data_IF_744013908443
#
_entry.id   IF_744013908443
#
_cell.length_a   1.000
_cell.length_b   1.000
_cell.length_c   1.000
_cell.angle_alpha   90.00
_cell.angle_beta   90.00
_cell.angle_gamma   90.00
#
_symmetry.space_group_name_H-M   'P 1'
#
loop_
_entity.id
_entity.type
_entity.pdbx_description
1 polymer ?
#
# COMPACT_ATOMS: atom_id res chain seq x y z
N UNK A 1 -30.14 -25.82 -43.17
CA UNK A 1 -30.11 -25.49 -44.35
C UNK A 1 -28.89 -24.22 -44.06
N UNK A 2 -27.71 -25.00 -44.48
CA UNK A 2 -26.52 -24.46 -44.73
C UNK A 2 -26.33 -22.92 -45.63
N UNK A 3 -25.87 -21.65 -45.05
CA UNK A 3 -25.21 -20.96 -45.86
C UNK A 3 -23.55 -20.53 -45.27
N UNK A 4 -22.93 -20.59 -45.98
CA UNK A 4 -21.81 -20.33 -45.65
C UNK A 4 -21.40 -18.51 -46.07
N UNK A 5 -20.57 -18.07 -46.07
CA UNK A 5 -20.13 -16.46 -46.57
C UNK A 5 -18.43 -16.35 -45.89
N UNK A 6 -17.49 -16.64 -46.47
CA UNK A 6 -15.98 -16.05 -46.97
C UNK A 6 -15.74 -15.18 -46.79
N UNK A 7 -14.50 -15.11 -46.42
CA UNK A 7 -13.41 -14.21 -46.78
C UNK A 7 -13.71 -12.49 -46.88
N UNK A 8 -12.91 -11.80 -46.85
CA UNK A 8 -12.08 -11.13 -47.35
C UNK A 8 -10.58 -10.57 -46.65
N UNK A 9 -9.52 -10.94 -47.33
CA UNK A 9 -8.19 -10.50 -46.41
C UNK A 9 -8.10 -9.10 -47.55
N UNK A 10 -7.62 -8.04 -46.51
CA UNK A 10 -6.47 -6.77 -47.16
C UNK A 10 -5.52 -6.35 -46.82
N UNK A 11 -4.42 -6.83 -47.45
CA UNK A 11 -2.79 -6.36 -47.10
C UNK A 11 -2.72 -5.07 -47.90
N UNK A 12 -2.06 -4.57 -46.68
CA UNK A 12 -1.39 -2.74 -47.75
C UNK A 12 -0.35 -2.27 -46.76
N UNK A 13 0.61 -2.77 -46.84
CA UNK A 13 2.29 -2.33 -47.75
C UNK A 13 2.63 -1.19 -46.49
N UNK A 14 4.05 -1.57 -46.50
CA UNK A 14 5.15 -0.46 -46.10
C UNK A 14 5.25 0.66 -46.41
N UNK A 15 5.62 2.04 -46.18
CA UNK A 15 6.76 2.58 -46.61
C UNK A 15 7.79 3.62 -45.57
N UNK A 16 8.84 2.63 -45.93
CA UNK A 16 10.42 3.31 -45.80
C UNK A 16 10.15 5.05 -45.72
N UNK A 17 10.64 5.78 -44.97
CA UNK A 17 11.32 7.16 -45.81
C UNK A 17 12.49 6.83 -44.60
N UNK A 18 13.84 7.09 -45.65
CA UNK A 18 14.88 7.01 -44.82
C UNK A 18 15.19 8.76 -45.48
N UNK A 19 15.64 9.65 -44.87
CA UNK A 19 16.40 10.57 -45.43
C UNK A 19 17.40 10.86 -44.80
N UNK A 20 18.65 10.60 -45.26
CA UNK A 20 19.94 11.03 -44.97
C UNK A 20 20.23 12.26 -45.62
N UNK A 21 21.09 13.44 -45.09
CA UNK A 21 21.75 14.20 -45.59
C UNK A 21 22.89 14.77 -44.52
N UNK A 22 23.74 14.88 -44.87
CA UNK A 22 25.23 15.23 -45.08
C UNK A 22 25.56 16.83 -45.02
N UNK A 23 26.76 17.52 -43.98
CA UNK A 23 27.75 18.43 -44.32
C UNK A 23 27.46 19.87 -44.04
N UNK A 24 28.35 20.83 -43.46
CA UNK A 24 29.96 20.54 -43.68
C UNK A 24 30.86 21.50 -42.89
N UNK A 25 31.74 21.40 -42.85
CA UNK A 25 32.96 21.87 -42.07
C UNK A 25 32.79 23.31 -42.44
N UNK A 26 33.66 24.16 -41.40
CA UNK A 26 35.01 24.65 -41.42
C UNK A 26 35.43 25.25 -40.38
N UNK A 27 36.55 24.93 -39.57
CA UNK A 27 37.77 25.72 -39.42
C UNK A 27 37.85 27.60 -39.05
N UNK A 28 38.25 28.41 -38.58
CA UNK A 28 39.66 28.31 -38.14
C UNK A 28 39.96 29.31 -37.00
N UNK A 29 40.80 28.68 -36.24
CA UNK A 29 42.25 29.75 -36.01
C UNK A 29 42.32 30.68 -34.57
N UNK A 30 42.72 30.49 -33.83
CA UNK A 30 44.66 30.82 -33.45
C UNK A 30 44.51 31.46 -32.29
N UNK A 31 44.84 31.11 -31.39
CA UNK A 31 46.39 31.34 -30.86
C UNK A 31 46.64 32.71 -29.77
N UNK A 32 47.37 32.67 -28.74
CA UNK A 32 48.09 33.10 -28.16
C UNK A 32 48.30 33.09 -27.11
N UNK A 33 49.12 32.27 -25.92
CA UNK A 33 50.37 32.62 -25.23
C UNK A 33 50.82 33.33 -24.22
N UNK A 34 50.72 32.88 -22.97
CA UNK A 34 52.25 33.31 -22.07
C UNK A 34 51.57 33.97 -20.65
N UNK A 35 51.73 33.44 -19.71
CA UNK A 35 52.94 33.21 -18.78
C UNK A 35 52.71 34.42 -17.70
N UNK A 36 52.53 34.18 -16.47
CA UNK A 36 54.22 34.56 -15.63
C UNK A 36 53.74 33.98 -13.90
N UNK A 37 54.62 32.96 -13.95
CA UNK A 37 54.78 32.60 -12.04
C UNK A 37 54.61 33.96 -11.22
N UNK A 38 54.26 33.87 -10.18
CA UNK A 38 54.59 33.64 -8.94
C UNK A 38 54.54 33.48 -7.29
N UNK A 39 55.01 32.26 -7.22
CA UNK A 39 55.13 32.04 -5.58
C UNK A 39 54.87 32.78 -4.60
N UNK A 40 53.52 32.49 -3.75
CA UNK A 40 54.21 32.58 -2.17
C UNK A 40 53.52 31.64 -1.41
N UNK A 41 54.27 31.20 -0.73
CA UNK A 41 53.63 29.88 0.50
C UNK A 41 52.94 30.95 1.44
N UNK A 42 52.08 30.80 2.21
CA UNK A 42 51.95 30.65 3.62
C UNK A 42 50.74 30.12 4.19
N UNK A 43 51.28 29.42 5.11
CA UNK A 43 50.33 28.76 6.50
C UNK A 43 49.27 27.67 6.06
N UNK A 44 49.41 26.23 6.40
CA UNK A 44 48.77 25.49 7.16
C UNK A 44 48.03 25.84 8.20
N UNK A 45 46.98 25.92 8.02
CA UNK A 45 45.65 25.92 9.17
C UNK A 45 45.60 24.20 9.20
N UNK A 46 46.01 23.45 10.44
CA UNK A 46 45.56 22.30 9.94
C UNK A 46 43.39 22.39 11.10
N UNK A 47 43.15 22.46 10.25
CA UNK A 47 41.34 21.75 10.60
C UNK A 47 41.23 20.45 11.58
N UNK A 48 41.55 20.27 12.92
CA UNK A 48 41.29 19.33 13.59
C UNK A 48 40.09 18.85 12.84
N UNK A 49 39.88 17.79 12.38
CA UNK A 49 38.78 16.70 12.16
C UNK A 49 38.34 15.86 13.29
N UNK A 50 37.55 16.79 14.14
CA UNK A 50 36.84 15.84 15.52
C UNK A 50 36.27 14.60 14.64
N UNK A 51 36.90 13.48 14.21
CA UNK A 51 36.40 12.15 14.14
C UNK A 51 35.73 12.12 15.35
N UNK A 52 33.84 12.10 15.12
CA UNK A 52 32.95 11.23 15.93
C UNK A 52 33.30 10.18 15.92
N UNK A 53 34.02 9.18 17.09
CA UNK A 53 33.78 7.78 17.46
C UNK A 53 32.74 7.45 16.63
N UNK A 54 31.89 7.06 16.29
CA UNK A 54 30.94 6.14 15.78
C UNK A 54 31.74 4.47 15.36
N UNK A 55 30.95 4.02 16.28
CA UNK A 55 31.63 2.75 16.41
C UNK A 55 30.67 2.12 15.21
N UNK A 56 31.74 1.56 13.66
CA UNK A 56 31.13 1.05 13.01
C UNK A 56 30.42 -0.55 13.42
N UNK A 57 28.65 -0.71 13.52
CA UNK A 57 27.69 -1.28 14.14
C UNK A 57 28.29 -2.35 12.71
N UNK A 58 28.49 -3.96 13.43
CA UNK A 58 28.94 -4.85 12.34
C UNK A 58 27.56 -5.13 11.45
N UNK A 59 27.69 -5.11 10.32
CA UNK A 59 26.77 -5.60 9.44
C UNK A 59 25.75 -7.16 9.71
N UNK A 60 24.40 -7.44 9.64
CA UNK A 60 24.15 -8.62 9.85
C UNK A 60 23.42 -9.03 8.58
N UNK A 61 23.14 -8.33 7.67
CA UNK A 61 22.32 -8.49 6.47
C UNK A 61 21.30 -7.56 6.47
N UNK A 62 20.31 -7.86 4.95
CA UNK A 62 19.28 -7.09 4.79
C UNK A 62 18.15 -7.23 4.64
N UNK A 63 16.71 -6.43 4.89
CA UNK A 63 16.34 -7.17 5.37
C UNK A 63 14.71 -6.42 4.30
N UNK A 64 14.20 -7.68 3.14
CA UNK A 64 13.42 -6.73 2.34
C UNK A 64 12.14 -7.26 2.48
N UNK A 65 11.06 -6.16 2.49
CA UNK A 65 9.68 -6.30 2.70
C UNK A 65 8.51 -5.46 1.25
N UNK A 66 8.07 -6.15 1.11
CA UNK A 66 7.34 -5.59 0.36
C UNK A 66 5.89 -4.96 0.93
N UNK A 67 5.56 -3.84 0.84
CA UNK A 67 4.67 -2.99 1.95
C UNK A 67 3.57 -2.25 0.64
N UNK A 68 2.35 -1.56 1.35
CA UNK A 68 1.89 -0.78 0.57
C UNK A 68 2.77 0.59 0.91
N UNK A 69 1.98 2.14 -0.01
CA UNK A 69 3.08 3.21 0.35
C UNK A 69 2.28 3.71 1.57
N UNK A 70 1.20 4.23 2.20
CA UNK A 70 0.79 4.41 3.33
C UNK A 70 -0.08 3.96 3.44
N UNK A 71 -0.38 3.73 5.21
CA UNK A 71 0.88 3.81 6.40
C UNK A 71 2.28 2.88 6.52
N UNK A 72 2.47 1.78 5.92
CA UNK A 72 2.84 0.46 5.92
C UNK A 72 4.74 1.02 5.52
N UNK A 73 4.91 1.80 4.28
CA UNK A 73 5.71 1.94 3.94
C UNK A 73 7.24 2.87 4.77
N UNK A 74 5.75 4.20 4.79
CA UNK A 74 6.03 4.86 6.34
C UNK A 74 6.25 5.04 7.70
N UNK A 75 6.38 3.65 7.91
CA UNK A 75 6.43 3.04 9.50
C UNK A 75 7.08 2.49 9.41
N UNK A 76 7.64 1.68 8.13
CA UNK A 76 8.89 1.05 7.64
C UNK A 76 10.11 2.21 7.54
N UNK A 77 9.92 2.84 7.47
CA UNK A 77 10.80 4.09 6.76
C UNK A 77 10.98 4.78 8.18
N UNK A 78 10.23 4.86 8.96
CA UNK A 78 10.45 5.22 10.83
C UNK A 78 11.59 4.09 11.37
N UNK A 79 11.16 3.03 10.97
CA UNK A 79 11.77 1.69 11.75
C UNK A 79 13.15 1.54 11.63
N UNK A 80 13.60 2.03 9.85
CA UNK A 80 14.55 1.99 9.34
C UNK A 80 16.35 2.10 10.20
N UNK A 81 16.08 3.38 10.52
CA UNK A 81 17.70 4.22 11.47
C UNK A 81 17.36 2.90 12.29
N UNK A 82 16.65 2.36 13.43
CA UNK A 82 16.74 1.80 14.42
C UNK A 82 17.21 0.37 14.21
N UNK A 83 17.22 -0.01 12.85
CA UNK A 83 17.30 -1.58 12.40
C UNK A 83 18.79 -1.29 12.00
N UNK A 84 19.35 0.38 11.76
CA UNK A 84 20.40 0.12 11.27
C UNK A 84 21.15 0.33 12.16
N UNK A 85 20.62 0.83 13.36
CA UNK A 85 21.41 0.44 14.71
C UNK A 85 21.77 -0.51 15.28
N UNK A 86 21.09 -1.70 14.59
CA UNK A 86 21.07 -2.96 15.30
C UNK A 86 21.98 -3.60 14.21
N UNK A 87 22.06 -3.16 13.18
CA UNK A 87 23.18 -3.84 11.64
C UNK A 87 22.62 -4.50 10.76
N UNK A 88 21.07 -4.01 10.75
CA UNK A 88 20.05 -4.29 9.73
C UNK A 88 20.23 -3.22 8.78
N UNK A 89 20.15 -3.55 7.22
CA UNK A 89 19.58 -2.73 6.49
C UNK A 89 18.32 -3.21 6.18
N UNK A 90 17.57 -1.98 5.96
CA UNK A 90 15.89 -2.28 5.56
C UNK A 90 15.81 -1.85 4.39
N UNK A 91 15.38 -3.34 3.45
CA UNK A 91 14.83 -2.48 1.83
C UNK A 91 13.57 -2.84 1.66
N UNK A 92 12.77 -1.72 1.15
CA UNK A 92 11.50 -1.37 1.08
C UNK A 92 10.92 -1.74 -0.38
N UNK A 93 9.82 -2.26 -0.92
CA UNK A 93 9.55 -2.19 -2.02
C UNK A 93 8.01 -2.24 -2.42
N UNK A 94 7.52 -0.91 -2.58
CA UNK A 94 6.34 -0.48 -2.69
C UNK A 94 5.19 -0.76 -3.75
N UNK A 95 3.83 -1.72 -3.20
CA UNK A 95 2.96 -1.68 -4.28
C UNK A 95 1.60 -0.92 -3.55
N UNK A 96 1.04 -1.07 -5.52
CA UNK A 96 0.20 -0.76 -4.59
C UNK A 96 -1.67 -1.59 -4.96
N UNK A 97 -1.32 -2.61 -5.34
CA UNK A 97 -2.41 -3.86 -5.16
C UNK A 97 -2.16 -4.91 -3.67
N UNK A 98 -3.27 -6.01 -3.53
CA UNK A 98 -2.92 -6.60 -2.46
C UNK A 98 -2.61 -7.69 -2.80
N UNK A 99 -2.12 -8.31 -4.32
CA UNK A 99 -2.01 -9.79 -4.76
C UNK A 99 -0.56 -9.69 -4.42
N UNK A 100 -0.08 -8.75 -5.60
CA UNK A 100 1.74 -8.64 -5.23
C UNK A 100 2.26 -8.73 -3.98
N UNK A 101 2.43 -8.34 -2.95
CA UNK A 101 2.63 -8.74 -1.93
C UNK A 101 3.23 -9.73 -1.18
N UNK A 102 2.17 -10.74 -1.67
CA UNK A 102 1.71 -11.69 -1.63
C UNK A 102 2.49 -12.58 -1.82
N UNK A 103 2.45 -12.48 -3.51
CA UNK A 103 3.37 -13.33 -4.07
C UNK A 103 4.89 -13.27 -4.32
N UNK A 104 5.40 -12.57 -3.89
CA UNK A 104 6.55 -11.67 -3.86
C UNK A 104 6.86 -12.64 -2.55
N UNK A 105 6.38 -12.53 -1.50
CA UNK A 105 6.92 -13.41 -0.43
C UNK A 105 7.00 -14.80 -0.65
N UNK A 106 5.59 -15.19 -1.25
CA UNK A 106 5.48 -16.38 -1.39
C UNK A 106 7.08 -17.08 -2.33
N UNK A 107 6.97 -16.45 -3.33
CA UNK A 107 8.13 -16.77 -4.46
C UNK A 107 9.57 -16.78 -3.84
N UNK A 108 9.52 -15.90 -2.48
CA UNK A 108 10.88 -16.02 -1.49
C UNK A 108 11.46 -14.79 -2.35
N UNK A 109 11.21 -13.98 -2.90
CA UNK A 109 11.77 -12.83 -3.59
C UNK A 109 12.08 -11.67 -2.57
N UNK A 110 11.33 -11.70 -1.94
CA UNK A 110 10.80 -10.57 -0.74
C UNK A 110 10.76 -11.69 0.94
N UNK A 111 11.97 -11.13 1.65
CA UNK A 111 11.55 -11.67 3.22
C UNK A 111 10.39 -11.66 3.96
N UNK A 112 9.62 -10.75 3.79
CA UNK A 112 8.38 -10.67 4.56
C UNK A 112 7.39 -9.40 3.42
N UNK A 113 6.29 -9.52 3.63
CA UNK A 113 5.16 -8.12 3.86
C UNK A 113 4.54 -7.36 4.63
N UNK A 114 4.30 -6.58 4.53
CA UNK A 114 3.57 -5.25 5.55
C UNK A 114 2.46 -4.99 4.70
N UNK A 115 0.95 -5.20 4.79
CA UNK A 115 0.02 -4.21 4.12
C UNK A 115 -1.20 -5.06 4.62
N UNK A 116 -1.25 -5.92 4.96
CA UNK A 116 -3.11 -6.80 5.31
C UNK A 116 -2.74 -7.17 6.38
N UNK A 117 -4.38 -7.25 6.55
CA UNK A 117 -4.82 -7.95 8.03
C UNK A 117 -4.81 -9.54 7.77
N UNK A 118 -5.34 -10.22 8.84
CA UNK A 118 -5.35 -11.76 9.23
C UNK A 118 -6.44 -12.00 8.75
N UNK A 119 -7.41 -11.51 8.59
CA UNK A 119 -8.44 -12.33 7.06
C UNK A 119 -7.96 -12.20 5.69
N UNK A 120 -7.68 -11.61 5.50
CA UNK A 120 -6.90 -11.21 4.10
C UNK A 120 -5.78 -12.33 3.68
N UNK A 121 -5.01 -12.01 4.64
CA UNK A 121 -3.90 -13.99 4.74
C UNK A 121 -4.72 -14.82 4.72
N UNK A 122 -5.90 -15.65 5.38
CA UNK A 122 -5.98 -16.44 5.79
C UNK A 122 -6.74 -16.66 4.13
N UNK A 123 -7.82 -15.84 3.84
CA UNK A 123 -8.58 -16.21 2.43
C UNK A 123 -7.86 -16.11 0.92
N UNK A 124 -6.39 -15.12 1.02
CA UNK A 124 -5.48 -15.37 0.27
C UNK A 124 -4.57 -16.75 0.05
N UNK A 125 -4.17 -17.59 1.47
CA UNK A 125 -3.47 -18.89 1.37
C UNK A 125 -4.97 -19.59 0.57
N UNK A 126 -6.22 -19.65 1.19
CA UNK A 126 -7.16 -20.87 0.89
C UNK A 126 -7.13 -20.45 -0.79
N UNK A 127 -7.71 -19.66 -1.39
CA UNK A 127 -7.94 -19.29 -2.83
C UNK A 127 -6.50 -19.41 -3.80
N UNK A 128 -5.53 -19.16 -3.57
CA UNK A 128 -4.13 -19.35 -4.15
C UNK A 128 -3.37 -20.48 -3.53
N UNK A 129 -3.81 -21.03 -2.77
CA UNK A 129 -3.11 -22.67 -2.50
C UNK A 129 -1.49 -22.15 -1.80
N UNK A 130 -1.31 -20.73 -1.35
CA UNK A 130 -0.04 -20.34 -0.91
C UNK A 130 0.56 -20.72 0.60
N UNK A 131 1.05 -20.56 0.81
CA UNK A 131 1.52 -20.47 2.82
C UNK A 131 2.53 -19.86 3.30
N UNK A 132 1.67 -18.84 3.83
CA UNK A 132 1.93 -17.51 4.11
C UNK A 132 2.13 -17.68 5.90
N UNK A 133 2.36 -17.09 6.41
CA UNK A 133 1.95 -17.19 7.82
C UNK A 133 2.78 -15.90 8.35
N UNK A 134 1.98 -15.40 9.56
CA UNK A 134 1.72 -14.33 10.14
C UNK A 134 2.98 -14.22 11.67
N UNK A 135 4.16 -13.27 11.29
CA UNK A 135 4.80 -13.43 12.48
C UNK A 135 4.84 -12.06 13.46
N UNK A 136 3.89 -11.03 13.28
CA UNK A 136 3.61 -10.04 13.98
C UNK A 136 2.21 -9.32 13.97
N UNK A 137 1.74 -8.70 15.12
CA UNK A 137 0.28 -8.02 15.05
C UNK A 137 0.94 -6.47 15.02
N UNK A 138 0.80 -5.30 14.42
CA UNK A 138 1.62 -4.25 14.31
C UNK A 138 0.53 -2.76 14.14
N UNK A 139 -0.34 -3.04 13.90
CA UNK A 139 -1.63 -1.75 14.01
C UNK A 139 -2.83 -2.11 13.49
N UNK A 140 -3.58 -1.37 13.70
CA UNK A 140 -5.43 -1.27 13.12
C UNK A 140 -5.38 -0.15 12.19
N UNK A 141 -6.14 -0.25 11.08
CA UNK A 141 -6.75 0.76 9.97
C UNK A 141 -8.12 0.59 9.98
N UNK A 142 -9.17 1.11 10.69
CA UNK A 142 -10.85 2.00 11.42
C UNK A 142 -11.03 1.49 9.42
N UNK A 143 -11.99 0.98 9.05
CA UNK A 143 -12.14 0.92 8.05
C UNK A 143 -13.66 2.02 7.73
N UNK A 144 -13.75 2.61 6.75
CA UNK A 144 -14.55 3.55 6.82
C UNK A 144 -15.94 3.57 5.15
N UNK A 145 -16.98 4.48 5.47
CA UNK A 145 -17.50 5.07 4.31
C UNK A 145 -17.38 6.57 4.39
N UNK A 146 -16.99 6.66 3.18
CA UNK A 146 -16.37 8.64 3.03
C UNK A 146 -17.35 9.04 1.85
N UNK A 147 -17.40 10.42 1.73
CA UNK A 147 -18.53 10.85 0.75
C UNK A 147 -17.81 10.47 -0.60
N UNK A 148 -18.36 10.29 -1.29
CA UNK A 148 -18.49 10.59 -3.26
C UNK A 148 -19.75 11.91 -3.52
N UNK A 149 -20.34 11.62 -4.63
CA UNK A 149 -21.14 13.45 -4.75
C UNK A 149 -22.09 13.58 -3.80
N UNK A 150 -22.18 12.44 -2.60
CA UNK A 150 -22.83 12.99 -1.37
C UNK A 150 -22.29 12.99 0.08
N UNK A 151 -22.79 13.82 1.20
CA UNK A 151 -21.50 14.52 1.86
C UNK A 151 -22.24 13.65 3.24
N UNK A 152 -23.78 13.29 3.41
CA UNK A 152 -24.17 12.46 4.44
C UNK A 152 -24.80 11.74 3.92
N UNK A 153 -24.86 10.63 4.99
CA UNK A 153 -25.56 9.12 5.04
C UNK A 153 -27.08 9.80 5.02
N UNK A 154 -27.81 11.61 5.78
CA UNK A 154 -28.97 11.42 5.22
C UNK A 154 -29.52 11.53 4.27
N UNK A 155 -28.85 11.95 3.00
CA UNK A 155 -28.64 11.77 1.68
C UNK A 155 -29.21 10.94 0.78
N UNK A 156 -28.95 9.39 1.69
CA UNK A 156 -29.02 8.64 0.94
C UNK A 156 -30.54 8.17 0.40
N UNK A 157 -30.41 7.96 -0.83
CA UNK A 157 -31.75 8.48 -2.16
C UNK A 157 -31.72 6.50 -2.97
N UNK A 158 -32.81 6.07 -3.14
CA UNK A 158 -33.31 5.13 -3.98
C UNK A 158 -32.53 5.17 -4.94
N UNK A 159 -31.46 3.67 -5.84
CA UNK A 159 -30.77 3.86 -6.48
C UNK A 159 -29.62 4.81 -6.60
N UNK A 160 -28.92 5.05 -5.44
CA UNK A 160 -27.44 5.45 -5.15
C UNK A 160 -26.40 4.15 -5.46
N UNK A 161 -25.21 4.18 -5.93
CA UNK A 161 -24.40 3.55 -5.98
C UNK A 161 -23.02 3.97 -4.76
N UNK A 162 -22.96 2.89 -4.30
CA UNK A 162 -21.92 2.66 -3.28
C UNK A 162 -20.90 1.93 -3.77
N UNK A 163 -19.69 2.28 -3.96
CA UNK A 163 -18.34 1.27 -4.29
C UNK A 163 -17.52 0.76 -3.04
N UNK A 164 -17.34 -0.67 -3.14
CA UNK A 164 -17.00 -1.25 -2.14
C UNK A 164 -15.63 -1.98 -2.88
N UNK A 165 -15.10 -2.72 -1.89
CA UNK A 165 -13.61 -3.68 -2.57
C UNK A 165 -14.89 -4.78 -2.81
N UNK A 166 -13.58 -5.67 -3.95
CA UNK A 166 -14.15 -6.90 -4.13
C UNK A 166 -13.67 -8.13 -3.98
N UNK A 167 -12.48 -8.43 -2.93
CA UNK A 167 -11.97 -9.36 -2.17
C UNK A 167 -13.03 -9.91 -1.52
N UNK A 168 -12.57 -10.95 -1.10
CA UNK A 168 -13.70 -11.99 -0.35
C UNK A 168 -13.78 -11.29 1.25
N UNK A 169 -12.14 -10.94 1.95
CA UNK A 169 -12.73 -10.03 3.24
C UNK A 169 -13.20 -9.17 3.37
N UNK A 170 -12.63 -8.19 2.23
CA UNK A 170 -13.05 -6.41 2.88
C UNK A 170 -14.64 -6.05 2.14
N UNK A 171 -14.79 -7.11 0.98
CA UNK A 171 -16.28 -7.01 0.34
C UNK A 171 -17.09 -7.14 1.59
N UNK A 172 -17.17 -8.64 2.13
CA UNK A 172 -17.93 -8.68 3.71
C UNK A 172 -17.64 -7.80 4.73
N UNK A 173 -16.28 -7.17 4.67
CA UNK A 173 -16.54 -6.31 5.67
C UNK A 173 -17.25 -4.42 5.52
N UNK A 174 -17.16 -4.29 4.41
CA UNK A 174 -17.99 -3.11 3.59
C UNK A 174 -19.53 -3.55 3.54
N UNK A 175 -20.01 -4.54 3.65
CA UNK A 175 -21.28 -4.86 3.63
C UNK A 175 -21.93 -4.94 4.88
N UNK A 176 -20.81 -5.37 6.05
CA UNK A 176 -21.07 -5.71 7.31
C UNK A 176 -21.14 -4.08 7.84
N UNK A 177 -20.25 -3.01 7.18
CA UNK A 177 -20.38 -1.42 7.87
C UNK A 177 -21.49 -1.07 7.30
N UNK A 178 -22.14 -1.68 5.68
CA UNK A 178 -23.31 -1.05 5.58
C UNK A 178 -24.59 -1.11 6.13
N UNK A 179 -24.62 -2.21 7.00
CA UNK A 179 -25.41 -3.05 7.60
C UNK A 179 -25.26 -2.52 9.14
N UNK A 180 -24.56 -2.02 9.76
CA UNK A 180 -24.32 -1.49 10.89
C UNK A 180 -24.92 -0.03 10.92
N UNK A 181 -24.76 0.30 9.77
CA UNK A 181 -25.35 1.72 9.21
C UNK A 181 -26.66 1.64 9.03
N UNK A 182 -27.37 0.60 9.27
CA UNK A 182 -28.97 0.40 8.54
C UNK A 182 -29.20 0.82 7.12
N UNK A 183 -27.83 0.65 5.97
CA UNK A 183 -28.30 1.11 4.59
C UNK A 183 -29.06 -0.39 3.74
N UNK A 184 -28.13 -1.46 4.41
CA UNK A 184 -28.53 -2.75 4.40
C UNK A 184 -28.92 -3.69 5.37
N UNK A 185 -29.71 -5.04 5.22
CA UNK A 185 -29.58 -6.09 6.10
C UNK A 185 -28.94 -7.66 5.13
N UNK A 186 -27.83 -8.10 5.81
CA UNK A 186 -27.45 -9.15 5.49
C UNK A 186 -28.21 -10.57 6.22
N UNK A 187 -28.60 -11.40 5.80
CA UNK A 187 -28.97 -12.46 6.20
C UNK A 187 -27.96 -13.21 7.11
N UNK A 188 -28.76 -13.38 7.63
CA UNK A 188 -28.64 -14.79 9.50
C UNK A 188 -27.13 -15.24 9.15
N UNK A 189 -26.35 -14.89 9.79
CA UNK A 189 -25.29 -15.99 9.58
C UNK A 189 -23.76 -15.21 8.18
N UNK A 190 -24.23 -14.58 7.40
CA UNK A 190 -23.45 -14.11 6.70
C UNK A 190 -22.05 -14.06 7.16
N UNK A 191 -22.15 -13.74 7.74
CA UNK A 191 -20.06 -13.39 8.65
C UNK A 191 -19.14 -12.51 7.66
N UNK A 192 -18.14 -13.25 7.52
CA UNK A 192 -16.70 -12.54 7.45
C UNK A 192 -16.70 -12.66 5.76
N UNK A 193 -17.21 -13.38 5.26
CA UNK A 193 -17.39 -13.63 3.68
C UNK A 193 -18.85 -13.65 3.18
N UNK A 194 -19.03 -12.50 3.32
CA UNK A 194 -20.67 -12.04 3.26
C UNK A 194 -20.34 -11.19 1.54
N UNK A 195 -21.17 -11.73 0.60
CA UNK A 195 -21.25 -10.87 -0.47
C UNK A 195 -22.98 -10.41 -1.21
N UNK A 196 -22.61 -9.97 -1.53
CA UNK A 196 -23.88 -9.02 -2.31
C UNK A 196 -25.15 -9.72 -2.57
N UNK A 197 -24.75 -11.22 -2.31
CA UNK A 197 -26.00 -12.25 -2.83
C UNK A 197 -26.41 -12.43 -1.44
N UNK A 198 -25.79 -11.93 -0.57
CA UNK A 198 -26.25 -12.21 1.19
C UNK A 198 -27.24 -11.05 1.62
N UNK A 199 -27.54 -10.28 1.32
CA UNK A 199 -27.94 -8.77 1.00
C UNK A 199 -29.75 -9.37 1.57
N UNK A 200 -30.12 -9.70 2.54
CA UNK A 200 -31.77 -9.68 2.75
C UNK A 200 -32.80 -8.70 2.40
N UNK A 201 -32.00 -7.38 2.87
CA UNK A 201 -33.60 -6.47 2.79
C UNK A 201 -31.93 -4.78 2.87
N UNK A 202 -32.93 -4.13 1.05
CA UNK A 202 -31.85 -3.00 0.56
C UNK A 202 -32.85 -2.28 0.55
N UNK A 203 -33.69 -1.44 1.48
CA UNK A 203 -34.41 -0.30 1.46
C UNK A 203 -34.40 0.90 0.73
N UNK A 204 -33.19 1.17 0.70
CA UNK A 204 -33.07 2.29 -0.86
C UNK A 204 -32.82 1.59 -1.94
N UNK A 205 -32.74 0.60 -1.94
CA UNK A 205 -32.54 0.01 -3.81
C UNK A 205 -31.04 0.24 -3.99
N UNK A 206 -30.36 0.32 -3.25
CA UNK A 206 -28.27 0.77 -3.39
C UNK A 206 -28.18 -0.25 -4.20
N UNK A 207 -27.55 0.27 -5.10
CA UNK A 207 -26.71 -0.48 -6.24
C UNK A 207 -24.91 -0.95 -5.17
N UNK A 208 -24.51 -1.61 -4.85
CA UNK A 208 -22.94 -2.10 -4.51
C UNK A 208 -22.53 -2.13 -6.14
N UNK A 209 -21.15 -1.36 -6.33
CA UNK A 209 -20.44 -1.63 -7.35
C UNK A 209 -19.20 -1.82 -6.67
N UNK A 210 -18.87 -3.28 -6.88
CA UNK A 210 -17.74 -4.20 -6.52
C UNK A 210 -16.62 -4.12 -7.44
N UNK A 211 -15.50 -3.65 -6.94
CA UNK A 211 -14.35 -2.76 -7.64
C UNK A 211 -12.73 -3.76 -6.91
N UNK A 212 -11.87 -3.84 -7.66
CA UNK A 212 -10.55 -4.15 -6.79
C UNK A 212 -10.43 -2.66 -5.86
N UNK A 213 -9.43 -3.20 -4.77
CA UNK A 213 -9.74 -1.95 -3.78
C UNK A 213 -8.69 -0.91 -3.75
N UNK A 214 -7.98 -0.96 -4.63
CA UNK A 214 -7.03 0.18 -5.28
C UNK A 214 -7.82 1.25 -6.02
N UNK A 215 -8.72 1.17 -6.33
CA UNK A 215 -9.56 1.45 -7.83
C UNK A 215 -11.03 2.26 -6.84
N UNK A 216 -11.65 1.81 -5.81
CA UNK A 216 -12.89 2.14 -4.94
C UNK A 216 -12.54 3.71 -4.83
N UNK A 217 -11.65 4.38 -4.44
CA UNK A 217 -11.33 6.10 -4.20
C UNK A 217 -11.12 6.33 -5.80
N UNK A 218 -10.83 6.07 -7.29
CA UNK A 218 -11.08 6.77 -7.41
C UNK A 218 -12.59 7.03 -8.79
N UNK A 219 -13.18 6.25 -8.01
CA UNK A 219 -14.70 6.98 -8.40
C UNK A 219 -15.75 7.34 -7.69
N UNK A 220 -14.61 8.25 -6.41
CA UNK A 220 -15.68 8.94 -5.89
C UNK A 220 -16.40 10.02 -6.40
N UNK A 221 -15.97 10.68 -7.35
CA UNK A 221 -16.82 11.34 -7.65
C UNK A 221 -17.59 10.74 -8.88
N UNK A 222 -18.00 9.72 -8.68
CA UNK A 222 -18.93 9.25 -9.84
C UNK A 222 -20.31 8.59 -9.29
N UNK A 223 -20.11 8.39 -7.72
CA UNK A 223 -20.05 7.28 -6.90
C UNK A 223 -21.10 8.77 -5.59
N UNK A 224 -22.16 7.80 -5.71
CA UNK A 224 -23.05 8.20 -4.05
C UNK A 224 -21.69 8.42 -2.92
N UNK A 225 -21.61 7.27 -2.86
CA UNK A 225 -20.67 6.69 -1.75
C UNK A 225 -19.56 5.69 -1.90
N UNK A 226 -18.36 6.18 -1.21
CA UNK A 226 -17.10 4.67 -1.13
C UNK A 226 -16.68 4.26 0.36
N UNK A 227 -16.35 3.29 0.38
CA UNK A 227 -16.33 2.35 1.17
C UNK A 227 -14.49 2.03 1.00
N UNK A 228 -14.20 2.47 1.98
CA UNK A 228 -12.46 2.19 1.86
C UNK A 228 -11.57 1.77 3.34
N UNK A 229 -10.82 0.59 2.63
CA UNK A 229 -9.62 0.10 3.50
C UNK A 229 -8.28 1.88 3.82
N UNK A 230 -8.23 1.55 5.39
CA UNK A 230 -7.50 2.61 5.98
C UNK A 230 -6.38 3.16 5.20
N UNK A 231 -5.92 2.47 4.56
CA UNK A 231 -4.49 2.51 3.71
C UNK A 231 -4.83 3.48 2.39
N UNK A 232 -5.51 3.02 1.84
CA UNK A 232 -6.38 3.81 0.61
C UNK A 232 -7.34 4.66 1.07
N UNK A 233 -8.02 4.77 1.94
CA UNK A 233 -8.73 6.18 2.12
C UNK A 233 -7.05 7.29 2.46
N UNK A 234 -6.11 6.74 3.13
CA UNK A 234 -5.03 7.73 3.40
C UNK A 234 -4.19 8.12 2.43
N UNK A 235 -4.15 7.46 1.52
CA UNK A 235 -3.48 7.58 0.13
C UNK A 235 -4.77 8.49 -1.01
N UNK A 236 -5.73 8.64 -0.72
CA UNK A 236 -6.72 9.44 -1.49
C UNK A 236 -7.08 10.68 -0.84
N UNK A 237 -6.16 10.82 0.83
CA UNK A 237 -6.01 12.37 1.40
C UNK A 237 -7.10 12.23 2.11
N UNK A 238 -7.86 11.51 2.28
CA UNK A 238 -8.98 11.17 3.28
C UNK A 238 -8.51 10.69 4.84
N UNK A 239 -8.82 11.61 5.61
CA UNK A 239 -9.11 11.22 6.87
C UNK A 239 -9.42 10.63 7.85
N UNK A 240 -10.27 9.70 8.51
CA UNK A 240 -11.06 8.72 9.25
C UNK A 240 -11.82 9.71 10.09
N UNK A 241 -10.97 10.77 11.06
CA UNK A 241 -11.83 11.76 12.18
C UNK A 241 -12.21 12.54 11.43
N UNK A 242 -12.03 12.99 10.20
CA UNK A 242 -12.29 14.29 9.61
C UNK A 242 -13.36 14.41 8.25
N UNK A 243 -13.22 13.06 7.87
CA UNK A 243 -14.01 12.79 5.90
C UNK A 243 -14.78 11.71 6.31
N UNK A 244 -14.51 10.15 7.23
CA UNK A 244 -15.34 9.52 6.99
C UNK A 244 -17.17 10.26 7.53
N UNK A 245 -18.25 9.96 6.92
CA UNK A 245 -19.43 9.56 7.48
C UNK A 245 -20.08 8.84 8.44
N UNK A 246 -19.34 7.58 7.73
CA UNK A 246 -19.42 6.46 9.29
C UNK A 246 -17.75 5.86 9.25
N UNK A 247 -17.63 5.05 10.36
CA UNK A 247 -16.34 4.04 10.40
C UNK A 247 -16.05 3.00 11.65
N UNK A 248 -15.81 1.77 11.47
CA UNK A 248 -15.15 0.81 12.55
C UNK A 248 -14.95 1.64 13.65
N UNK A 249 -15.33 1.05 14.60
CA UNK A 249 -14.72 1.80 16.22
C UNK A 249 -13.74 1.18 16.48
N UNK A 250 -12.53 1.77 17.33
CA UNK A 250 -11.39 1.08 17.58
C UNK A 250 -11.55 0.53 18.87
N UNK A 251 -12.91 0.26 19.98
CA UNK A 251 -12.73 -0.89 20.88
C UNK A 251 -13.63 -1.91 19.94
N UNK A 252 -14.13 -2.12 18.65
CA UNK A 252 -14.82 -3.15 18.40
C UNK A 252 -14.11 -4.58 18.27
N UNK A 253 -15.07 -5.55 17.87
CA UNK A 253 -14.19 -6.80 17.18
C UNK A 253 -13.78 -6.87 15.90
N UNK A 254 -13.90 -5.74 15.29
CA UNK A 254 -13.28 -5.70 13.65
C UNK A 254 -11.90 -4.64 14.04
N UNK A 255 -11.45 -4.11 15.37
CA UNK A 255 -10.07 -3.86 15.45
C UNK A 255 -9.19 -4.71 15.95
N UNK A 256 -10.05 -5.86 16.59
CA UNK A 256 -9.35 -7.21 16.92
C UNK A 256 -8.64 -8.36 15.43
N UNK A 257 -10.24 -8.32 14.84
CA UNK A 257 -10.04 -9.12 13.58
C UNK A 257 -9.62 -8.60 12.20
N UNK A 258 -9.53 -7.36 12.45
CA UNK A 258 -8.15 -6.90 10.90
C UNK A 258 -7.02 -5.90 11.47
N UNK A 259 -6.48 -6.45 11.95
CA UNK A 259 -5.17 -6.17 12.70
C UNK A 259 -4.09 -6.13 11.27
N UNK A 260 -3.61 -5.41 11.12
CA UNK A 260 -2.44 -5.39 9.90
C UNK A 260 -1.51 -6.09 10.91
N UNK A 261 -0.73 -7.27 9.74
CA UNK A 261 0.44 -7.91 10.55
C UNK A 261 1.80 -8.05 9.38
N UNK A 262 2.84 -8.14 9.90
CA UNK A 262 4.13 -8.91 9.60
C UNK A 262 3.61 -10.54 9.13
N UNK A 263 3.92 -10.45 7.28
CA UNK A 263 3.85 -12.09 6.81
C UNK A 263 5.00 -12.48 6.14
N UNK A 264 5.56 -13.71 6.64
CA UNK A 264 6.57 -14.31 5.66
C UNK A 264 6.21 -15.62 5.23
N UNK A 265 6.87 -16.29 4.35
CA UNK A 265 6.57 -17.77 3.80
C UNK A 265 6.75 -18.66 5.43
N UNK A 266 6.23 -19.76 4.79
CA UNK A 266 6.01 -20.71 6.15
C UNK A 266 7.41 -21.24 6.14
N UNK A 267 8.00 -21.63 7.03
CA UNK A 267 9.64 -21.98 7.23
C UNK A 267 10.46 -20.65 7.70
N UNK A 268 9.87 -19.50 7.45
CA UNK A 268 10.99 -17.99 7.48
C UNK A 268 10.66 -17.70 9.02
N UNK A 269 9.90 -18.03 9.56
CA UNK A 269 9.15 -17.77 11.39
C UNK A 269 10.78 -17.34 11.86
N UNK A 270 11.86 -17.94 11.63
CA UNK A 270 13.07 -17.73 12.71
C UNK A 270 13.71 -17.14 11.84
N UNK A 271 13.61 -15.92 10.92
CA UNK A 271 14.38 -14.96 10.45
C UNK A 271 15.19 -14.38 11.12
N UNK A 272 16.26 -13.90 11.90
CA UNK A 272 16.76 -13.04 12.85
C UNK A 272 16.46 -11.66 11.93
N UNK A 273 16.64 -11.16 11.13
CA UNK A 273 16.24 -9.72 10.22
C UNK A 273 14.69 -9.48 10.33
N UNK A 274 13.89 -10.63 10.58
CA UNK A 274 12.27 -10.22 10.44
C UNK A 274 12.22 -10.15 12.13
N UNK A 275 12.58 -11.34 12.79
CA UNK A 275 12.55 -10.85 14.11
C UNK A 275 12.57 -9.35 14.23
N UNK A 276 14.02 -9.32 14.57
CA UNK A 276 14.29 -7.70 15.00
C UNK A 276 13.39 -6.66 14.37
N UNK A 277 12.53 -6.43 12.67
CA UNK A 277 11.78 -5.71 12.26
C UNK A 277 10.66 -6.37 13.20
N UNK A 278 10.40 -7.25 13.67
CA UNK A 278 9.22 -6.85 14.36
C UNK A 278 8.91 -6.34 15.93
N UNK A 279 9.88 -6.72 16.25
CA UNK A 279 10.54 -6.29 17.52
C UNK A 279 11.03 -4.53 17.53
N UNK A 280 11.14 -4.13 16.39
CA UNK A 280 11.00 -2.47 16.24
C UNK A 280 9.99 -1.64 16.26
N UNK A 281 9.09 -2.63 15.49
CA UNK A 281 7.55 -2.38 14.52
C UNK A 281 6.83 -2.19 16.18
N UNK A 282 6.98 -2.90 16.85
CA UNK A 282 6.23 -3.27 18.38
C UNK A 282 6.83 -2.32 19.57
N UNK A 283 8.15 -1.39 18.95
CA UNK A 283 8.31 -0.40 19.93
C UNK A 283 7.79 0.53 20.35
N UNK A 284 7.67 0.81 21.44
CA UNK A 284 7.19 2.49 22.19
C UNK A 284 7.51 3.52 21.23
N UNK A 285 8.64 3.67 20.46
CA UNK A 285 9.26 4.44 19.47
C UNK A 285 8.46 4.43 18.21
N UNK A 286 8.38 3.35 17.94
CA UNK A 286 7.68 3.75 16.64
C UNK A 286 6.00 3.76 16.71
N UNK A 287 5.61 3.16 17.63
CA UNK A 287 3.98 3.39 18.65
C UNK A 287 3.51 4.93 18.58
N UNK A 288 4.66 5.51 19.10
CA UNK A 288 4.77 7.25 19.39
C UNK A 288 4.63 7.72 17.82
N UNK A 289 5.36 7.21 17.24
CA UNK A 289 5.25 7.52 15.84
C UNK A 289 4.15 7.87 15.14
N UNK A 290 3.81 6.28 14.75
CA UNK A 290 1.71 5.87 14.33
C UNK A 290 0.95 6.80 15.11
N UNK A 291 0.85 7.31 16.72
CA UNK A 291 0.28 8.07 17.69
C UNK A 291 0.64 9.67 16.86
N UNK A 292 1.38 10.13 16.45
CA UNK A 292 2.05 11.49 16.48
C UNK A 292 1.20 11.59 15.01
N UNK A 293 1.53 10.62 13.79
CA UNK A 293 1.40 10.72 12.89
C UNK A 293 -0.02 10.65 12.21
N UNK A 294 -0.60 9.93 12.53
CA UNK A 294 -1.84 9.66 11.95
C UNK A 294 -2.99 9.70 12.59
N UNK A 295 -3.44 10.41 13.72
CA UNK A 295 -4.38 11.15 13.99
C UNK A 295 -6.01 10.57 14.33
N UNK A 296 -4.93 8.61 14.60
CA UNK A 296 -6.06 7.87 15.19
C UNK A 296 -6.80 6.98 13.28
N UNK A 297 -5.96 7.33 12.41
CA UNK A 297 -6.49 6.56 11.27
C UNK A 297 -5.33 5.44 10.99
N UNK A 298 -4.79 5.34 11.83
CA UNK A 298 -3.71 3.72 12.12
C UNK A 298 -3.38 4.06 13.58
N UNK A 299 -3.57 3.05 14.29
CA UNK A 299 -3.76 2.52 15.81
C UNK A 299 -2.89 1.24 15.81
N UNK A 300 -1.94 1.49 16.67
CA UNK A 300 -0.60 0.44 17.06
C UNK A 300 -1.77 -0.26 18.07
N UNK A 301 -1.78 -1.70 17.77
CA UNK A 301 -1.84 -2.89 18.47
C UNK A 301 -1.69 -3.27 19.77
N UNK A 302 -2.30 -3.14 20.59
CA UNK A 302 -1.74 -3.55 22.32
C UNK A 302 -2.28 -4.77 22.03
N UNK A 303 -1.38 -5.79 23.03
CA UNK A 303 -1.64 -7.36 23.48
C UNK A 303 -2.62 -7.84 24.08
#
# INVERSE_FOLDING_TARGET
>A
MKKRVLSSILAGVLAVSVFAGCGSKTEDNSQSAADNSTTSATEAAAEESTEAAGGTVESKGTIKVAASATPHAEILAAAKPILAEQGWDLEVTEFDDYVLPNEVVESGEMDANYFQHVPYLDSFNEEKGTHLVEVGKIHYEPFGIYPGTKSSLDDIADGDVIAVPNDTTNEARALLLLQDNGIITLKDGAGLEATVNDIAENPYNVEIQELAAESVARVADEVAYVVLNGNYALQAGFSVAKDALAYEKSDSEAAKTYVNVIVVKEGNENNEGVKALVDVLKSDEIKDYINSTYDGAVIPFEE
#
